data_IF_234175623688
#
_entry.id   IF_234175623688
#
_cell.length_a   1.000
_cell.length_b   1.000
_cell.length_c   1.000
_cell.angle_alpha   90.00
_cell.angle_beta   90.00
_cell.angle_gamma   90.00
#
_symmetry.space_group_name_H-M   'P 1'
#
loop_
_entity.id
_entity.type
_entity.pdbx_description
1 polymer ?
#
# COMPACT_ATOMS: atom_id res chain seq x y z
N UNK A 1 -22.33 18.72 -4.80
CA UNK A 1 -22.49 17.78 -4.13
C UNK A 1 -21.28 17.60 -3.81
N UNK A 2 -20.70 17.78 -2.95
CA UNK A 2 -18.91 17.11 -2.54
C UNK A 2 -18.81 15.71 -2.25
N UNK A 3 -18.03 14.96 -2.96
CA UNK A 3 -18.06 13.49 -2.95
C UNK A 3 -17.19 13.61 -1.66
N UNK A 4 -17.32 13.27 -0.33
CA UNK A 4 -17.07 12.90 0.61
C UNK A 4 -15.69 11.96 0.17
N UNK A 5 -14.73 12.16 -0.40
CA UNK A 5 -13.58 11.18 -0.47
C UNK A 5 -13.47 10.14 0.86
N UNK A 6 -14.12 9.79 1.43
CA UNK A 6 -13.28 9.02 2.57
C UNK A 6 -12.43 7.97 2.19
N UNK A 7 -11.14 8.13 1.75
CA UNK A 7 -10.06 7.52 1.00
C UNK A 7 -9.17 7.55 2.89
N UNK A 8 -8.75 6.44 2.64
CA UNK A 8 -8.18 6.06 4.08
C UNK A 8 -7.20 5.11 3.47
N UNK A 9 -6.03 5.63 3.72
CA UNK A 9 -4.59 4.95 3.13
C UNK A 9 -4.14 4.00 4.24
N UNK A 10 -3.65 3.28 3.96
CA UNK A 10 -2.74 2.78 4.86
C UNK A 10 -1.35 1.86 4.74
N UNK A 11 -0.53 2.37 5.50
CA UNK A 11 0.95 1.45 5.15
C UNK A 11 1.60 0.76 5.86
N UNK A 12 2.66 -0.60 5.58
CA UNK A 12 3.09 -1.66 6.05
C UNK A 12 4.35 -1.57 5.32
N UNK A 13 5.22 -1.32 6.63
CA UNK A 13 6.60 -2.28 6.20
C UNK A 13 6.86 -3.44 6.85
N UNK A 14 7.49 -4.85 6.32
CA UNK A 14 8.14 -5.87 7.33
C UNK A 14 8.99 -5.41 8.50
N UNK A 15 8.80 -5.78 9.67
CA UNK A 15 9.40 -5.50 10.68
C UNK A 15 10.67 -5.22 10.57
N UNK A 16 11.60 -6.46 10.01
CA UNK A 16 12.79 -6.36 9.40
C UNK A 16 13.46 -5.21 8.72
N UNK A 17 12.09 -4.66 7.88
CA UNK A 17 12.79 -3.57 7.22
C UNK A 17 12.63 -2.32 8.61
N UNK A 18 13.58 -1.24 8.36
CA UNK A 18 13.98 -0.32 9.18
C UNK A 18 13.99 0.89 8.54
N UNK A 19 13.83 0.79 6.96
CA UNK A 19 13.48 1.99 6.02
C UNK A 19 11.89 3.02 6.52
N UNK A 20 12.02 3.55 7.15
CA UNK A 20 10.84 4.56 7.34
C UNK A 20 10.29 5.71 6.76
N UNK A 21 11.74 6.29 6.40
CA UNK A 21 10.99 7.88 5.57
C UNK A 21 10.32 7.87 4.69
N UNK A 22 10.32 6.82 3.70
CA UNK A 22 9.54 7.33 2.71
C UNK A 22 7.70 7.09 2.87
N UNK A 23 7.79 5.81 4.42
CA UNK A 23 6.22 5.89 4.21
C UNK A 23 5.75 7.24 5.24
N UNK A 24 7.17 7.67 5.95
CA UNK A 24 6.36 8.89 6.75
C UNK A 24 6.64 9.86 5.90
N UNK A 25 7.48 10.29 4.81
CA UNK A 25 6.83 11.37 3.90
C UNK A 25 5.58 11.51 3.12
N UNK A 26 5.85 10.12 2.72
CA UNK A 26 3.95 9.86 2.06
C UNK A 26 2.91 10.34 2.95
N UNK A 27 2.78 9.91 4.22
CA UNK A 27 1.76 9.85 4.99
C UNK A 27 1.78 11.37 5.26
N UNK A 28 2.65 12.02 5.64
CA UNK A 28 2.90 13.40 5.47
C UNK A 28 1.95 14.56 4.75
N UNK A 29 2.37 13.97 3.21
CA UNK A 29 1.74 14.90 1.92
C UNK A 29 0.38 14.06 1.97
N UNK A 30 -0.21 12.86 2.41
CA UNK A 30 -1.52 12.53 2.22
C UNK A 30 -2.69 13.57 3.28
N UNK A 31 -1.62 13.06 4.61
CA UNK A 31 -2.34 14.36 5.57
C UNK A 31 -2.82 15.67 5.27
N UNK A 32 -1.74 16.38 4.76
CA UNK A 32 -1.66 17.77 4.47
C UNK A 32 -2.56 17.79 3.29
N UNK A 33 -2.84 16.75 2.85
CA UNK A 33 -3.91 16.68 1.31
C UNK A 33 -5.41 16.56 2.19
N UNK A 34 -5.43 16.42 3.24
CA UNK A 34 -6.83 16.19 3.98
C UNK A 34 -7.43 14.03 4.14
N UNK A 35 -6.01 13.69 3.98
CA UNK A 35 -6.64 12.13 4.05
C UNK A 35 -6.89 11.34 5.22
N UNK A 36 -7.20 10.79 5.76
CA UNK A 36 -6.83 9.50 6.77
C UNK A 36 -5.76 8.58 6.26
N UNK A 37 -4.65 8.57 6.93
CA UNK A 37 -3.37 7.99 6.93
C UNK A 37 -3.34 6.68 8.15
N UNK A 38 -3.22 5.73 8.10
CA UNK A 38 -3.05 4.35 9.35
C UNK A 38 -1.83 3.89 8.72
N UNK A 39 -0.72 3.48 9.84
CA UNK A 39 0.46 2.61 10.02
C UNK A 39 0.32 1.63 10.34
N UNK A 40 0.98 0.75 9.61
CA UNK A 40 0.60 -0.85 10.24
C UNK A 40 1.39 -1.15 11.45
N UNK A 41 1.07 -1.12 12.97
CA UNK A 41 1.56 -1.52 14.00
C UNK A 41 3.02 -2.62 14.01
N UNK A 42 3.36 -2.89 14.95
CA UNK A 42 4.29 -3.87 15.25
C UNK A 42 3.62 -5.26 14.57
N UNK A 43 2.36 -5.39 14.93
CA UNK A 43 1.73 -6.70 15.21
C UNK A 43 1.70 -7.22 13.31
N UNK A 44 0.99 -5.84 12.92
CA UNK A 44 0.94 -5.92 10.98
C UNK A 44 2.04 -5.98 10.69
N UNK A 45 3.47 -5.30 11.18
CA UNK A 45 4.44 -5.18 10.45
C UNK A 45 5.17 -6.92 10.84
N UNK A 46 4.73 -6.90 11.68
CA UNK A 46 5.29 -9.15 11.82
C UNK A 46 4.22 -10.18 10.87
N UNK A 47 3.14 -9.57 11.02
CA UNK A 47 2.21 -10.39 10.24
C UNK A 47 2.94 -10.38 8.27
N UNK A 48 3.18 -9.17 8.04
CA UNK A 48 4.01 -9.01 6.27
C UNK A 48 5.21 -9.98 6.92
N UNK A 49 5.63 -9.89 7.29
CA UNK A 49 7.58 -10.74 7.63
C UNK A 49 7.14 -11.99 7.32
N UNK A 50 6.04 -12.86 7.91
CA UNK A 50 5.42 -14.23 7.17
C UNK A 50 4.27 -14.10 6.64
N UNK A 51 3.74 -13.53 5.92
CA UNK A 51 2.23 -13.21 4.89
C UNK A 51 2.09 -14.34 4.52
N UNK A 52 3.08 -15.55 3.78
CA UNK A 52 3.02 -17.14 3.98
C UNK A 52 1.74 -17.70 4.03
N UNK A 53 1.95 -17.23 5.76
CA UNK A 53 1.06 -18.29 6.81
C UNK A 53 -0.29 -17.96 6.97
N UNK A 54 -1.25 -18.58 6.54
CA UNK A 54 -3.27 -17.83 6.63
C UNK A 54 -3.22 -17.27 7.96
N UNK A 55 -2.68 -17.34 8.91
CA UNK A 55 -2.80 -16.78 10.29
C UNK A 55 -3.19 -15.36 9.88
N UNK A 56 -1.26 -14.87 9.56
CA UNK A 56 -1.21 -13.63 8.96
C UNK A 56 -2.02 -12.96 7.65
N UNK A 57 -2.16 -13.76 6.78
CA UNK A 57 -3.59 -13.10 5.81
C UNK A 57 -4.46 -13.13 6.62
N UNK A 58 -5.28 -13.73 7.38
CA UNK A 58 -6.42 -13.20 8.18
C UNK A 58 -6.85 -12.19 9.19
N UNK A 59 -4.93 -11.83 9.78
CA UNK A 59 -4.55 -10.72 10.33
C UNK A 59 -5.22 -9.41 9.42
N UNK A 60 -4.65 -9.63 7.99
CA UNK A 60 -4.25 -8.91 7.41
C UNK A 60 -5.76 -8.05 6.69
N UNK A 61 -6.32 -9.18 6.37
CA UNK A 61 -8.32 -9.00 6.21
C UNK A 61 -8.98 -8.18 7.04
N UNK A 62 -8.96 -9.17 8.53
CA UNK A 62 -9.41 -8.32 9.40
C UNK A 62 -9.17 -6.67 9.95
N UNK A 63 -8.38 -6.58 10.06
CA UNK A 63 -7.03 -5.23 9.81
C UNK A 63 -7.66 -4.30 8.45
N UNK A 64 -7.73 -5.07 7.28
CA UNK A 64 -8.25 -4.14 6.89
C UNK A 64 -9.83 -3.36 6.52
N UNK A 65 -10.52 -4.48 6.92
CA UNK A 65 -12.49 -4.61 7.03
C UNK A 65 -12.05 -4.00 8.53
N UNK A 66 -11.57 -4.05 9.42
CA UNK A 66 -12.29 -3.09 10.76
C UNK A 66 -11.74 -1.62 10.70
N UNK A 67 -10.68 -1.17 9.95
CA UNK A 67 -10.13 0.25 9.61
C UNK A 67 -10.93 0.91 8.49
N UNK A 68 -11.37 0.32 8.02
CA UNK A 68 -12.73 0.94 6.46
C UNK A 68 -11.09 1.28 5.42
N UNK A 69 -10.02 0.33 5.47
CA UNK A 69 -9.27 0.84 4.57
C UNK A 69 -9.43 0.39 3.14
N UNK A 70 -9.26 1.49 2.55
CA UNK A 70 -9.37 1.17 0.88
C UNK A 70 -8.49 1.34 -0.51
N UNK A 71 -7.09 2.04 0.32
CA UNK A 71 -5.74 2.33 -0.54
C UNK A 71 -4.91 1.46 0.72
N UNK A 72 -4.13 0.37 -0.08
CA UNK A 72 -2.77 -0.43 0.99
C UNK A 72 -1.39 0.14 0.63
N UNK A 73 -0.64 0.34 0.85
CA UNK A 73 0.97 0.51 0.40
C UNK A 73 1.76 -0.52 1.63
N UNK A 74 3.15 -1.29 0.66
CA UNK A 74 3.78 -1.96 1.60
C UNK A 74 4.84 -1.20 1.04
N UNK A 75 5.75 -1.27 1.99
CA UNK A 75 7.28 -0.66 1.56
C UNK A 75 7.94 -1.46 2.15
N UNK A 76 9.04 -1.86 0.99
CA UNK A 76 10.26 -3.10 1.39
C UNK A 76 11.46 -2.90 0.14
N UNK A 77 12.70 -2.79 0.82
CA UNK A 77 13.90 -2.00 0.73
C UNK A 77 15.19 -3.42 0.73
N UNK A 78 14.85 -4.26 1.55
CA UNK A 78 16.04 -5.13 1.57
C UNK A 78 16.49 -6.52 0.20
N UNK A 79 15.29 -7.07 -0.10
CA UNK A 79 15.57 -7.92 -1.00
C UNK A 79 14.38 -8.22 -2.21
N UNK A 80 14.91 -8.07 -2.93
CA UNK A 80 14.08 -7.75 -4.41
C UNK A 80 13.44 -9.76 -5.04
N UNK A 81 13.77 -10.25 -4.59
CA UNK A 81 12.88 -11.70 -4.71
C UNK A 81 12.00 -11.62 -3.53
N UNK A 82 12.15 -11.54 -1.96
CA UNK A 82 11.12 -11.55 -1.66
C UNK A 82 10.50 -10.33 -1.20
N UNK A 83 10.90 -9.15 -1.88
CA UNK A 83 9.56 -7.97 -1.77
C UNK A 83 8.10 -8.46 -3.31
N UNK A 84 8.98 -9.41 -4.02
CA UNK A 84 8.05 -9.94 -5.56
C UNK A 84 6.87 -11.08 -4.75
N UNK A 85 7.37 -11.93 -3.53
CA UNK A 85 7.15 -13.16 -3.20
C UNK A 85 6.18 -12.34 -2.36
N UNK A 86 6.25 -11.30 -0.92
CA UNK A 86 5.50 -10.77 -0.33
C UNK A 86 4.28 -9.97 -1.10
N UNK A 87 4.43 -9.36 -2.04
CA UNK A 87 3.61 -8.87 -3.08
C UNK A 87 2.69 -10.01 -3.25
N UNK A 88 3.14 -10.90 -3.73
CA UNK A 88 2.31 -12.31 -4.70
C UNK A 88 1.25 -12.53 -3.45
N UNK A 89 1.91 -12.76 -2.06
CA UNK A 89 0.89 -13.24 -1.07
C UNK A 89 0.09 -12.40 -0.65
N UNK A 90 0.23 -10.65 -0.76
CA UNK A 90 -0.51 -10.06 -0.27
C UNK A 90 -1.98 -9.76 -1.50
N UNK A 91 -1.52 -9.66 -2.62
CA UNK A 91 -2.28 -9.88 -3.91
C UNK A 91 -3.59 -10.86 -4.21
N UNK A 92 -2.82 -12.14 -3.49
CA UNK A 92 -3.32 -13.76 -3.71
C UNK A 92 -4.42 -13.44 -2.32
N UNK A 93 -4.08 -12.63 -1.10
CA UNK A 93 -4.94 -12.76 0.17
C UNK A 93 -5.93 -11.88 0.07
N UNK A 94 -5.76 -10.42 -0.86
CA UNK A 94 -6.80 -9.65 -0.92
C UNK A 94 -8.15 -10.36 -2.17
N UNK A 95 -7.42 -10.82 -2.91
CA UNK A 95 -8.53 -11.36 -4.31
C UNK A 95 -8.64 -12.62 -3.17
N UNK A 96 -8.27 -13.39 -2.78
CA UNK A 96 -9.43 -14.39 -2.06
C UNK A 96 -10.53 -14.52 -0.96
N UNK A 97 -10.01 -13.39 -0.84
CA UNK A 97 -11.21 -12.79 0.66
C UNK A 97 -11.73 -11.38 -0.33
N UNK A 98 -12.19 -11.03 -1.67
CA UNK A 98 -13.08 -10.25 -2.07
C UNK A 98 -12.73 -8.96 -1.74
N UNK A 99 -11.66 -8.58 -1.58
CA UNK A 99 -11.09 -7.21 -0.75
C UNK A 99 -10.80 -6.38 -2.12
N UNK A 100 -10.94 -6.71 -3.57
CA UNK A 100 -10.32 -5.66 -4.06
C UNK A 100 -11.88 -5.08 -5.21
N UNK A 101 -11.34 -3.76 -6.04
CA UNK A 101 -12.69 -2.86 -6.03
C UNK A 101 -13.33 -3.86 -7.34
N UNK A 102 -12.65 -4.45 -8.23
CA UNK A 102 -13.29 -5.02 -9.20
C UNK A 102 -14.17 -6.11 -9.34
N UNK A 103 -13.80 -6.67 -7.98
CA UNK A 103 -14.62 -7.78 -7.03
C UNK A 103 -16.10 -7.18 -6.00
N UNK A 104 -15.79 -6.08 -6.34
CA UNK A 104 -17.16 -5.52 -4.97
C UNK A 104 -16.69 -4.83 -3.46
N UNK A 105 -15.41 -5.29 -3.35
CA UNK A 105 -14.39 -4.88 -2.35
C UNK A 105 -14.12 -3.32 -2.06
N UNK A 106 -13.52 -3.02 -0.40
CA UNK A 106 -13.26 -1.91 -0.63
C UNK A 106 -11.76 -1.26 -1.23
N UNK A 107 -10.94 -2.27 -1.77
CA UNK A 107 -9.04 -1.91 -2.33
C UNK A 107 -9.71 -1.54 -3.05
N UNK A 108 -9.06 0.02 -4.02
CA UNK A 108 -9.45 0.54 -4.40
C UNK A 108 -7.73 0.78 -5.21
N UNK A 109 -6.82 0.52 -4.53
CA UNK A 109 -5.27 0.86 -4.78
C UNK A 109 -4.65 0.51 -4.25
N UNK A 110 -3.68 -0.85 -4.86
CA UNK A 110 -2.83 -1.10 -4.33
C UNK A 110 -1.63 -0.91 -4.59
N UNK A 111 -0.06 -0.09 -3.50
CA UNK A 111 0.67 0.38 -3.69
C UNK A 111 2.19 -0.38 -3.40
N UNK A 112 2.89 -0.47 -3.92
CA UNK A 112 4.25 -0.95 -3.31
C UNK A 112 5.95 -0.29 -3.57
N UNK A 113 6.47 0.18 -2.76
CA UNK A 113 7.61 0.98 -2.90
C UNK A 113 8.77 0.01 -2.10
N UNK A 114 10.01 0.24 -3.30
CA UNK A 114 10.91 -0.29 -3.16
C UNK A 114 12.62 -0.16 -3.82
N UNK A 115 12.96 -1.58 -3.83
CA UNK A 115 13.88 -1.17 -5.02
C UNK A 115 13.16 -1.24 -6.76
N UNK A 116 14.35 -0.85 -7.55
CA UNK A 116 13.95 -0.78 -8.86
C UNK A 116 13.41 -2.12 -9.55
N UNK A 117 14.07 -2.72 -9.21
CA UNK A 117 14.18 -4.16 -9.75
C UNK A 117 12.32 -5.19 -9.29
N UNK A 118 12.33 -4.87 -8.47
CA UNK A 118 11.56 -5.67 -7.35
C UNK A 118 9.71 -4.82 -8.31
N UNK A 119 10.17 -3.46 -8.41
CA UNK A 119 8.99 -2.63 -8.64
C UNK A 119 8.60 -2.73 -10.22
N UNK A 120 9.65 -3.34 -11.08
CA UNK A 120 9.51 -3.51 -12.83
C UNK A 120 8.69 -5.22 -12.69
N UNK A 121 9.51 -5.97 -11.91
CA UNK A 121 8.57 -6.93 -12.05
C UNK A 121 7.13 -7.27 -11.00
N UNK A 122 6.86 -6.57 -10.20
CA UNK A 122 5.67 -6.59 -9.13
C UNK A 122 4.64 -5.35 -10.70
N UNK A 123 5.28 -4.26 -10.77
CA UNK A 123 3.91 -3.92 -11.81
C UNK A 123 3.57 -4.45 -13.31
N UNK A 124 4.69 -5.63 -13.88
CA UNK A 124 4.46 -6.59 -14.43
C UNK A 124 3.34 -7.84 -13.99
N UNK A 125 3.51 -8.03 -13.04
CA UNK A 125 3.24 -9.59 -12.60
C UNK A 125 1.61 -8.98 -12.16
N UNK A 126 1.34 -7.91 -12.01
CA UNK A 126 0.08 -7.35 -11.53
C UNK A 126 -0.61 -6.71 -12.61
N UNK A 127 -0.03 -6.52 -13.70
CA UNK A 127 -0.34 -5.73 -14.98
C UNK A 127 -0.93 -4.07 -14.75
N UNK A 128 0.22 -3.65 -14.16
CA UNK A 128 -0.36 -2.11 -13.89
C UNK A 128 -1.16 -2.03 -12.56
N UNK A 129 -2.13 -3.00 -12.23
CA UNK A 129 -3.01 -2.81 -10.72
C UNK A 129 -2.21 -2.45 -9.55
N UNK A 130 -1.02 -2.93 -9.12
CA UNK A 130 -0.16 -2.24 -8.13
C UNK A 130 1.27 -1.27 -8.49
N UNK A 131 0.66 -0.06 -7.92
CA UNK A 131 1.47 0.61 -8.72
C UNK A 131 2.75 0.92 -7.52
N UNK A 132 3.81 1.61 -8.37
CA UNK A 132 4.92 0.82 -7.66
C UNK A 132 5.83 2.29 -8.02
N UNK A 133 6.40 2.73 -6.41
CA UNK A 133 7.37 3.69 -6.45
C UNK A 133 8.86 2.92 -6.29
N UNK A 134 9.47 3.90 -6.75
CA UNK A 134 10.96 3.02 -7.05
C UNK A 134 12.04 4.07 -6.52
N UNK A 135 11.15 5.45 -5.90
CA UNK A 135 12.36 6.34 -5.69
C UNK A 135 13.28 8.03 -6.68
N UNK A 136 12.96 8.57 -6.16
CA UNK A 136 13.24 9.57 -6.93
C UNK A 136 12.36 10.22 -7.89
N UNK A 137 10.89 10.17 -7.54
CA UNK A 137 9.59 10.73 -8.03
C UNK A 137 9.61 11.91 -7.33
N UNK A 138 9.02 13.12 -7.63
CA UNK A 138 8.76 14.10 -7.41
C UNK A 138 6.94 14.30 -6.41
N UNK A 139 7.12 15.48 -5.55
CA UNK A 139 5.93 15.34 -5.35
C UNK A 139 4.65 14.88 -5.81
N UNK A 140 4.71 15.75 -7.02
CA UNK A 140 3.57 15.70 -7.56
C UNK A 140 3.71 14.64 -8.81
N UNK A 141 4.55 13.79 -9.05
CA UNK A 141 4.55 12.26 -9.97
C UNK A 141 3.85 11.53 -8.70
N UNK A 142 4.09 11.79 -7.46
CA UNK A 142 3.60 11.02 -6.08
C UNK A 142 2.35 11.29 -6.21
N UNK A 143 1.72 12.17 -6.35
CA UNK A 143 0.36 12.23 -5.71
C UNK A 143 -0.73 12.19 -6.64
N UNK A 144 -0.38 12.16 -8.16
CA UNK A 144 -0.54 12.06 -9.13
C UNK A 144 -0.64 10.37 -9.41
N UNK A 145 0.51 9.66 -9.36
CA UNK A 145 0.19 8.09 -9.22
C UNK A 145 -0.68 7.71 -8.03
N UNK A 146 -1.30 8.49 -6.94
CA UNK A 146 -1.78 8.35 -6.00
C UNK A 146 -3.64 8.49 -6.18
N UNK A 147 -3.29 8.89 -7.68
CA UNK A 147 -4.80 9.82 -8.29
C UNK A 147 -5.33 10.35 -7.48
N UNK A 148 -4.32 11.41 -6.09
CA UNK A 148 -5.20 12.94 -5.74
C UNK A 148 -5.45 13.77 -6.40
N UNK A 149 -6.16 14.41 -6.57
CA UNK A 149 -6.98 15.37 -7.46
C UNK A 149 -6.01 16.57 -7.05
N UNK A 150 -5.95 17.69 -8.17
CA UNK A 150 -5.08 18.57 -7.92
C UNK A 150 -5.55 19.83 -6.88
N UNK A 151 -7.13 19.89 -6.74
CA UNK A 151 -7.78 21.07 -6.01
C UNK A 151 -7.24 20.17 -4.66
N UNK A 152 -6.38 19.00 -4.13
CA UNK A 152 -6.33 19.17 -2.61
C UNK A 152 -4.70 18.95 -2.41
N UNK A 153 -4.03 19.35 -3.57
CA UNK A 153 -2.51 19.42 -3.24
C UNK A 153 -2.16 20.97 -3.16
N UNK A 154 -1.92 21.04 -1.82
CA UNK A 154 -1.40 22.30 -1.29
C UNK A 154 -0.06 22.70 -2.14
N UNK A 155 -0.49 24.17 -2.60
CA UNK A 155 0.94 25.06 -3.08
C UNK A 155 2.36 25.15 -1.62
#
# INVERSE_FOLDING_TARGET
MSRTYHNKFAFIKPSLDVHTMGVNSISGLLRDCGYEVIIGDTSMENAINDIRYEVNQKKLVHWIKMNNINNLGISYRLDEDLAVTIMGYIMKTLRDADLLSFQGGPIRLVLFAGLPKACEIIEREHRGFVKTFKGGESISETLAKLDIPKERISN
#
